data_IF_581397508421
#
_entry.id   IF_581397508421
#
_cell.length_a   1.000
_cell.length_b   1.000
_cell.length_c   1.000
_cell.angle_alpha   90.00
_cell.angle_beta   90.00
_cell.angle_gamma   90.00
#
_symmetry.space_group_name_H-M   'P 1'
#
loop_
_entity.id
_entity.type
_entity.pdbx_description
1 polymer ?
#
# COMPACT_ATOMS: atom_id res chain seq x y z
N UNK A 1 -79.78 117.60 30.93
CA UNK A 1 -80.73 117.53 30.50
C UNK A 1 -81.18 116.07 29.98
N UNK A 2 -81.99 115.38 30.23
CA UNK A 2 -83.05 115.23 29.81
C UNK A 2 -83.27 114.57 28.38
N UNK A 3 -83.67 113.49 28.15
CA UNK A 3 -85.13 113.32 27.99
C UNK A 3 -85.29 112.11 28.09
N UNK A 4 -86.61 111.62 28.89
CA UNK A 4 -87.39 110.38 28.62
C UNK A 4 -88.23 110.20 27.35
N UNK A 5 -88.15 108.76 27.29
CA UNK A 5 -89.51 108.19 26.84
C UNK A 5 -89.73 107.35 25.87
N UNK A 6 -90.86 106.36 25.64
CA UNK A 6 -91.45 105.87 26.72
C UNK A 6 -91.54 104.27 26.14
N UNK A 7 -92.00 103.08 27.04
CA UNK A 7 -92.90 102.03 26.85
C UNK A 7 -93.70 101.86 26.10
N UNK A 8 -93.76 101.19 25.06
CA UNK A 8 -94.95 100.07 24.70
C UNK A 8 -95.30 98.66 25.16
N UNK A 9 -96.34 98.17 25.46
CA UNK A 9 -96.37 97.21 25.90
C UNK A 9 -97.51 96.15 24.85
N UNK A 10 -96.83 95.12 24.60
CA UNK A 10 -97.67 94.17 23.79
C UNK A 10 -96.42 93.62 22.61
N UNK A 11 -96.08 92.75 22.93
CA UNK A 11 -95.56 91.56 22.29
C UNK A 11 -95.31 90.53 23.19
N UNK A 12 -96.50 89.32 22.37
CA UNK A 12 -96.50 87.99 23.07
C UNK A 12 -95.22 86.94 22.80
N UNK A 13 -94.94 86.78 23.54
CA UNK A 13 -94.00 85.62 23.74
C UNK A 13 -94.04 84.29 22.59
N UNK A 14 -92.82 84.60 21.59
CA UNK A 14 -92.48 83.54 20.36
C UNK A 14 -92.44 82.47 21.22
N UNK A 15 -92.97 80.96 20.91
CA UNK A 15 -92.88 79.62 20.94
C UNK A 15 -91.16 79.52 20.64
N UNK A 16 -90.28 78.92 21.80
CA UNK A 16 -89.48 78.55 21.95
C UNK A 16 -89.65 77.13 21.04
N UNK A 17 -88.48 77.39 19.77
CA UNK A 17 -88.54 75.70 19.37
C UNK A 17 -87.92 74.82 20.51
N UNK A 18 -87.92 73.30 20.15
CA UNK A 18 -87.39 72.26 20.81
C UNK A 18 -86.24 71.96 20.05
N UNK A 19 -85.13 72.28 20.85
CA UNK A 19 -83.81 71.63 20.33
C UNK A 19 -83.47 70.58 19.43
N UNK A 20 -83.08 70.32 18.88
CA UNK A 20 -82.72 69.28 17.65
C UNK A 20 -82.21 67.88 18.86
N UNK A 21 -82.98 66.82 18.78
CA UNK A 21 -82.53 65.31 19.68
C UNK A 21 -81.81 64.78 18.54
N UNK A 22 -80.40 65.13 19.17
CA UNK A 22 -79.26 64.25 18.57
C UNK A 22 -79.60 62.82 18.59
N UNK A 23 -80.18 62.26 17.73
CA UNK A 23 -79.89 60.86 17.90
C UNK A 23 -78.98 60.19 17.80
N UNK A 24 -78.87 59.56 18.87
CA UNK A 24 -77.37 58.86 19.39
C UNK A 24 -77.38 57.84 18.62
N UNK A 25 -76.09 57.82 17.55
CA UNK A 25 -75.50 56.48 16.52
C UNK A 25 -74.84 55.23 17.55
N UNK A 26 -75.66 55.30 18.74
CA UNK A 26 -75.09 54.14 19.87
C UNK A 26 -74.58 52.60 18.70
N UNK A 27 -75.58 52.41 17.76
CA UNK A 27 -75.80 51.32 17.31
C UNK A 27 -74.47 51.17 16.12
N UNK A 28 -74.17 52.55 15.78
CA UNK A 28 -72.98 52.47 14.55
C UNK A 28 -72.07 52.50 15.05
N UNK A 29 -71.28 53.06 16.55
CA UNK A 29 -70.06 53.29 17.35
C UNK A 29 -70.05 52.15 17.65
N UNK A 30 -71.13 50.85 17.87
CA UNK A 30 -70.42 50.13 18.44
C UNK A 30 -70.05 48.71 17.06
N UNK A 31 -70.81 49.28 15.79
CA UNK A 31 -70.10 48.48 14.80
C UNK A 31 -69.33 48.42 14.05
N UNK A 32 -68.36 49.76 14.28
CA UNK A 32 -67.30 50.32 14.21
C UNK A 32 -66.38 50.01 15.21
N UNK A 33 -67.41 49.58 16.06
CA UNK A 33 -65.79 49.25 17.16
C UNK A 33 -65.74 47.98 17.01
N UNK A 34 -66.91 46.89 16.99
CA UNK A 34 -66.64 45.91 16.70
C UNK A 34 -66.08 45.42 15.37
N UNK A 35 -66.24 46.14 14.86
CA UNK A 35 -65.19 46.02 13.19
C UNK A 35 -63.34 46.37 13.46
N UNK A 36 -63.77 47.57 13.96
CA UNK A 36 -62.00 47.99 14.94
C UNK A 36 -60.92 46.79 15.39
N UNK A 37 -62.10 45.92 16.31
CA UNK A 37 -61.46 45.00 16.71
C UNK A 37 -61.29 43.63 15.84
N UNK A 38 -62.10 43.27 15.18
CA UNK A 38 -61.56 42.53 13.71
C UNK A 38 -60.85 42.76 13.12
N UNK A 39 -60.50 44.08 12.75
CA UNK A 39 -59.15 44.34 11.52
C UNK A 39 -57.82 43.89 12.68
N UNK A 40 -57.67 44.42 14.29
CA UNK A 40 -56.96 44.63 14.90
C UNK A 40 -56.59 42.84 14.61
N UNK A 41 -57.50 41.88 15.14
CA UNK A 41 -57.54 40.74 15.17
C UNK A 41 -56.71 40.08 14.27
N UNK A 42 -56.96 40.15 13.02
CA UNK A 42 -56.76 39.96 11.61
C UNK A 42 -55.08 40.58 11.56
N UNK A 43 -54.97 41.82 11.77
CA UNK A 43 -53.64 42.67 12.10
C UNK A 43 -52.55 41.66 12.89
N UNK A 44 -52.90 41.68 13.89
CA UNK A 44 -52.06 40.97 14.83
C UNK A 44 -51.79 38.85 14.20
N UNK A 45 -52.59 38.73 13.62
CA UNK A 45 -52.42 37.60 13.13
C UNK A 45 -51.67 37.09 11.76
N UNK A 46 -52.29 38.14 10.95
CA UNK A 46 -51.59 38.54 9.89
C UNK A 46 -49.59 38.87 10.57
N UNK A 47 -49.64 39.40 11.35
CA UNK A 47 -48.13 39.99 12.01
C UNK A 47 -47.81 38.56 12.61
N UNK A 48 -48.43 37.79 12.98
CA UNK A 48 -47.52 36.31 13.53
C UNK A 48 -47.36 35.39 12.85
N UNK A 49 -48.59 35.31 11.60
CA UNK A 49 -48.25 34.33 10.22
C UNK A 49 -47.04 34.60 9.55
N UNK A 50 -46.49 36.18 9.54
CA UNK A 50 -45.16 36.83 8.94
C UNK A 50 -44.74 36.35 9.50
N UNK A 51 -43.83 36.41 10.75
CA UNK A 51 -42.81 36.13 11.69
C UNK A 51 -42.82 34.77 11.65
N UNK A 52 -43.87 33.45 11.66
CA UNK A 52 -43.65 32.07 11.55
C UNK A 52 -42.75 31.55 10.42
N UNK A 53 -43.62 32.68 9.07
CA UNK A 53 -43.28 32.12 7.94
C UNK A 53 -41.37 32.98 7.52
N UNK A 54 -40.73 33.88 8.23
CA UNK A 54 -39.56 34.21 8.41
C UNK A 54 -38.64 33.30 9.04
N UNK A 55 -39.25 32.69 10.12
CA UNK A 55 -38.71 31.71 10.94
C UNK A 55 -38.61 30.76 10.46
N UNK A 56 -39.76 29.84 9.32
CA UNK A 56 -39.38 28.64 8.44
C UNK A 56 -38.80 28.76 7.69
N UNK A 57 -38.79 29.97 6.86
CA UNK A 57 -37.72 30.41 5.60
C UNK A 57 -36.38 30.19 5.97
N UNK A 58 -35.94 31.08 7.15
CA UNK A 58 -34.76 30.63 7.53
C UNK A 58 -34.46 29.71 8.04
N UNK A 59 -35.39 28.56 8.45
CA UNK A 59 -34.58 27.56 9.27
C UNK A 59 -34.52 26.40 8.24
N UNK A 60 -35.44 26.52 6.54
CA UNK A 60 -35.35 26.16 5.05
C UNK A 60 -34.04 26.50 4.92
N UNK A 61 -33.79 27.33 4.45
CA UNK A 61 -32.26 28.29 4.18
C UNK A 61 -31.23 27.37 4.90
N UNK A 62 -31.05 27.68 5.99
CA UNK A 62 -30.34 26.75 6.96
C UNK A 62 -29.90 25.49 6.74
N UNK A 63 -31.03 24.60 6.55
CA UNK A 63 -31.02 23.39 6.37
C UNK A 63 -30.63 23.01 5.40
N UNK A 64 -30.81 23.72 4.00
CA UNK A 64 -30.48 23.57 2.82
C UNK A 64 -28.97 23.82 2.58
N UNK A 65 -28.27 25.09 3.32
CA UNK A 65 -27.11 25.32 3.60
C UNK A 65 -26.48 24.15 3.84
N UNK A 66 -26.80 23.85 5.00
CA UNK A 66 -26.28 22.33 5.88
C UNK A 66 -25.98 21.21 4.98
N UNK A 67 -27.27 20.73 4.37
CA UNK A 67 -27.33 19.89 3.47
C UNK A 67 -26.36 19.82 2.69
N UNK A 68 -26.10 21.07 1.61
CA UNK A 68 -25.49 21.53 0.17
C UNK A 68 -23.63 21.09 0.98
N UNK A 69 -23.43 21.82 2.33
CA UNK A 69 -22.06 21.64 2.88
C UNK A 69 -21.93 20.07 3.19
N UNK A 70 -22.78 19.19 3.86
CA UNK A 70 -22.27 17.65 3.67
C UNK A 70 -22.29 17.30 2.89
N UNK A 71 -22.98 17.51 1.45
CA UNK A 71 -22.91 16.97 0.29
C UNK A 71 -21.57 17.57 -0.06
N UNK A 72 -21.64 18.56 -0.26
CA UNK A 72 -19.68 18.92 -0.90
C UNK A 72 -18.92 18.28 -0.07
N UNK A 73 -18.91 18.27 1.08
CA UNK A 73 -18.16 17.17 1.85
C UNK A 73 -17.75 15.78 1.46
N UNK A 74 -18.94 14.72 1.52
CA UNK A 74 -18.96 13.61 0.60
C UNK A 74 -18.19 13.21 -0.58
N UNK A 75 -18.76 14.58 -1.43
CA UNK A 75 -17.89 14.68 -2.78
C UNK A 75 -15.81 14.57 -2.34
N UNK A 76 -15.97 15.71 -1.81
CA UNK A 76 -14.58 15.78 -1.64
C UNK A 76 -13.35 14.49 -0.87
N UNK A 77 -14.76 13.87 0.28
CA UNK A 77 -14.26 12.44 0.78
C UNK A 77 -13.88 11.35 -0.28
N UNK A 78 -14.69 11.39 -1.23
CA UNK A 78 -14.66 10.47 -2.46
C UNK A 78 -13.67 11.35 -3.40
N UNK A 79 -13.19 11.77 -3.35
CA UNK A 79 -11.93 12.40 -4.07
C UNK A 79 -10.83 12.02 -3.30
N UNK A 80 -10.62 11.83 -2.17
CA UNK A 80 -9.92 11.76 -1.14
C UNK A 80 -9.41 10.55 -1.68
N UNK A 81 -10.98 9.64 -1.21
CA UNK A 81 -10.27 8.18 -1.80
C UNK A 81 -9.50 7.61 -2.80
N UNK A 82 -10.21 7.95 -3.74
CA UNK A 82 -9.58 7.93 -5.22
C UNK A 82 -7.83 8.16 -5.03
N UNK A 83 -7.71 8.90 -4.37
CA UNK A 83 -5.95 9.41 -4.23
C UNK A 83 -5.71 8.35 -3.46
N UNK A 84 -6.23 7.89 -2.55
CA UNK A 84 -5.85 7.03 -1.31
C UNK A 84 -6.15 5.21 -1.70
N UNK A 85 -6.79 4.90 -2.82
CA UNK A 85 -7.31 4.34 -3.30
C UNK A 85 -5.43 3.69 -4.43
N UNK A 86 -5.15 4.80 -5.25
CA UNK A 86 -4.39 4.55 -6.22
C UNK A 86 -2.94 4.75 -5.21
N UNK A 87 -2.87 4.98 -3.91
CA UNK A 87 -1.44 5.05 -3.42
C UNK A 87 -1.55 3.93 -2.72
N UNK A 88 -2.61 3.27 -1.86
CA UNK A 88 -2.27 1.91 -1.38
C UNK A 88 -1.95 0.76 -2.26
N UNK A 89 -2.71 0.76 -3.55
CA UNK A 89 -2.40 -0.13 -4.60
C UNK A 89 -1.04 -0.21 -5.28
N UNK A 90 -0.46 1.54 -5.07
CA UNK A 90 0.84 1.30 -5.69
C UNK A 90 1.87 0.67 -4.68
N UNK A 91 1.33 0.59 -3.29
CA UNK A 91 2.31 -0.31 -2.21
C UNK A 91 1.95 -1.48 -1.88
N UNK A 92 0.73 -1.95 -2.97
CA UNK A 92 0.68 -3.72 -2.50
C UNK A 92 -0.80 -3.93 -1.77
N UNK A 93 -1.06 -2.97 -0.97
CA UNK A 93 -2.29 -2.94 0.21
C UNK A 93 -3.41 -3.04 -0.47
N UNK A 94 -3.99 -3.77 0.61
CA UNK A 94 -5.81 -3.69 0.48
C UNK A 94 -6.49 -2.42 0.39
N UNK A 95 -7.42 -2.18 -1.05
CA UNK A 95 -8.34 -1.20 -0.96
C UNK A 95 -9.53 -1.84 -0.86
N UNK A 96 -9.64 -2.80 -1.36
CA UNK A 96 -11.36 -3.25 -0.79
C UNK A 96 -12.15 -2.07 0.17
N UNK A 97 -12.16 -1.98 1.38
CA UNK A 97 -12.62 -1.21 2.27
C UNK A 97 -13.32 0.34 1.88
N UNK A 98 -11.91 0.75 1.03
CA UNK A 98 -11.91 2.23 0.71
C UNK A 98 -13.14 2.26 -0.52
N UNK A 99 -12.74 1.09 -1.53
CA UNK A 99 -13.52 0.85 -2.57
C UNK A 99 -15.14 0.73 -2.52
N UNK A 100 -15.03 0.03 -1.58
CA UNK A 100 -17.15 -0.61 -0.71
C UNK A 100 -17.62 1.30 -0.20
N UNK A 101 -16.69 1.71 0.40
CA UNK A 101 -16.80 3.34 0.90
C UNK A 101 -17.33 4.28 0.14
N UNK A 102 -16.36 4.12 -1.21
CA UNK A 102 -16.62 5.40 -2.04
C UNK A 102 -17.66 4.78 -2.86
N UNK A 103 -18.26 3.62 -3.31
CA UNK A 103 -19.88 3.14 -3.45
C UNK A 103 -20.65 2.85 -3.17
N UNK A 104 -20.77 3.66 -1.87
CA UNK A 104 -21.58 3.70 -0.95
C UNK A 104 -22.02 5.54 -1.08
N UNK A 105 -20.35 6.30 -0.71
CA UNK A 105 -20.95 7.42 -1.17
C UNK A 105 -21.94 8.20 -2.85
N UNK A 106 -21.67 7.33 -3.49
CA UNK A 106 -21.99 7.50 -4.80
C UNK A 106 -23.37 7.36 -4.81
N UNK A 107 -23.79 5.98 -4.21
CA UNK A 107 -25.08 5.82 -3.82
C UNK A 107 -25.82 6.77 -3.18
N UNK A 108 -25.33 7.63 -1.83
CA UNK A 108 -25.76 8.20 -1.19
C UNK A 108 -26.09 9.99 -1.85
N UNK A 109 -25.35 10.12 -2.75
CA UNK A 109 -24.93 11.37 -3.64
C UNK A 109 -25.79 11.09 -5.20
N UNK A 110 -26.47 10.17 -5.22
CA UNK A 110 -27.81 10.16 -6.20
C UNK A 110 -29.33 9.71 -5.73
N UNK A 111 -29.03 9.18 -4.19
CA UNK A 111 -30.48 9.17 -3.42
C UNK A 111 -30.95 10.54 -2.83
N UNK A 112 -30.04 11.30 -2.33
CA UNK A 112 -30.12 12.52 -1.77
C UNK A 112 -31.03 13.86 -2.87
N UNK A 113 -32.36 13.28 -2.67
CA UNK A 113 -33.01 14.73 -3.48
C UNK A 113 -34.06 15.41 -2.47
N UNK A 114 -34.18 15.94 -1.25
CA UNK A 114 -34.65 16.33 -0.73
C UNK A 114 -33.90 16.49 1.01
N UNK A 115 -33.20 17.67 1.56
CA UNK A 115 -33.23 18.10 2.68
C UNK A 115 -34.02 17.83 3.80
N UNK A 116 -33.64 17.30 4.99
CA UNK A 116 -34.19 16.76 5.97
C UNK A 116 -33.72 16.61 6.93
N UNK A 117 -33.84 17.23 8.39
CA UNK A 117 -32.95 17.36 9.79
C UNK A 117 -31.88 15.95 9.64
N UNK A 118 -33.10 14.77 9.23
CA UNK A 118 -32.61 13.71 9.68
C UNK A 118 -31.83 13.34 8.54
N UNK A 119 -31.49 13.38 7.64
CA UNK A 119 -31.05 12.82 6.38
C UNK A 119 -29.55 13.55 6.70
N UNK A 120 -29.55 14.90 7.04
CA UNK A 120 -28.22 15.62 7.26
C UNK A 120 -27.74 15.32 8.54
N UNK A 121 -28.23 14.82 9.51
CA UNK A 121 -27.45 14.01 10.48
C UNK A 121 -26.99 12.59 10.36
N UNK A 122 -28.40 11.60 9.95
CA UNK A 122 -27.31 10.75 9.09
C UNK A 122 -26.30 10.53 8.14
N UNK A 123 -26.23 11.89 7.47
CA UNK A 123 -25.13 11.89 6.42
C UNK A 123 -23.46 12.66 6.86
N UNK A 124 -24.07 13.20 8.08
CA UNK A 124 -23.04 13.66 8.79
C UNK A 124 -22.28 12.91 9.90
N UNK A 125 -23.05 11.84 10.52
CA UNK A 125 -22.42 10.65 10.95
C UNK A 125 -21.64 9.69 10.41
N UNK A 126 -22.03 9.96 8.61
CA UNK A 126 -21.35 8.92 7.98
C UNK A 126 -20.29 9.85 7.29
N UNK A 127 -19.93 10.78 7.37
CA UNK A 127 -18.41 12.12 6.69
C UNK A 127 -17.97 11.94 8.17
N UNK A 128 -18.29 11.49 9.15
CA UNK A 128 -17.57 11.21 10.29
C UNK A 128 -16.40 9.94 10.43
N UNK A 129 -17.36 9.16 10.16
CA UNK A 129 -17.08 7.59 9.31
C UNK A 129 -15.62 7.51 8.83
N UNK A 130 -16.09 8.04 7.34
CA UNK A 130 -15.43 8.59 6.42
C UNK A 130 -14.21 9.00 6.72
N UNK A 131 -14.02 10.20 7.20
CA UNK A 131 -12.91 10.87 7.80
C UNK A 131 -11.78 9.89 8.78
N UNK A 132 -12.79 9.39 9.81
CA UNK A 132 -11.64 8.25 10.49
C UNK A 132 -11.32 6.89 9.47
N UNK A 133 -11.94 6.69 8.74
CA UNK A 133 -10.89 5.53 8.00
C UNK A 133 -9.89 6.36 7.03
N UNK A 134 -10.27 7.58 6.44
CA UNK A 134 -9.38 8.10 5.73
C UNK A 134 -8.15 8.41 6.70
N UNK A 135 -8.15 8.67 7.85
CA UNK A 135 -6.75 8.57 9.05
C UNK A 135 -6.50 7.41 9.04
N UNK A 136 -7.23 6.37 9.17
CA UNK A 136 -6.94 4.49 9.41
C UNK A 136 -5.80 4.11 8.33
N UNK A 137 -6.16 4.88 6.71
CA UNK A 137 -5.91 4.59 5.56
C UNK A 137 -4.30 5.34 5.45
N UNK A 138 -4.34 6.39 6.40
CA UNK A 138 -3.31 7.41 6.39
C UNK A 138 -2.10 6.55 7.40
N UNK A 139 -2.28 5.92 8.38
CA UNK A 139 -1.40 5.39 9.22
C UNK A 139 -0.79 3.77 8.27
N UNK A 140 -2.07 3.41 7.48
CA UNK A 140 -1.66 2.20 6.76
C UNK A 140 -0.77 2.50 6.08
N UNK A 141 -1.31 3.10 5.32
CA UNK A 141 0.27 3.90 4.10
C UNK A 141 1.43 4.09 4.93
N UNK A 142 1.64 4.70 5.57
CA UNK A 142 3.43 4.72 6.45
C UNK A 142 3.46 3.79 6.67
N UNK A 143 3.05 2.68 6.96
CA UNK A 143 3.49 1.30 7.55
C UNK A 143 3.73 0.68 5.74
N UNK A 144 2.69 0.47 5.03
CA UNK A 144 3.16 0.18 3.59
C UNK A 144 4.20 0.83 3.19
N UNK A 145 4.80 2.02 3.42
CA UNK A 145 5.74 3.03 2.53
C UNK A 145 7.21 2.51 3.84
N UNK A 146 7.32 2.22 4.67
CA UNK A 146 7.91 1.56 5.82
C UNK A 146 8.25 0.37 4.84
N UNK A 147 7.52 -1.09 5.25
CA UNK A 147 7.48 -2.38 4.67
C UNK A 147 8.63 -2.36 3.57
N UNK A 148 7.92 -1.66 2.92
CA UNK A 148 8.02 -1.45 1.53
C UNK A 148 10.13 -0.74 0.94
N UNK A 149 10.51 0.03 1.97
CA UNK A 149 11.48 0.43 1.82
C UNK A 149 12.54 -0.95 2.30
N UNK A 150 11.90 -1.32 3.54
CA UNK A 150 12.80 -2.40 4.46
C UNK A 150 12.79 -2.84 3.11
N UNK A 151 12.02 -3.60 2.96
CA UNK A 151 11.93 -4.91 1.61
C UNK A 151 13.21 -4.33 0.58
N UNK A 152 12.51 -3.13 0.09
CA UNK A 152 13.60 -2.77 -1.17
C UNK A 152 15.08 -2.92 -0.40
N UNK A 153 15.55 -2.36 0.94
CA UNK A 153 16.87 -2.55 1.65
C UNK A 153 17.27 -3.75 1.42
N UNK A 154 16.90 -5.02 2.15
CA UNK A 154 17.08 -6.45 1.97
C UNK A 154 17.42 -7.21 0.76
N UNK A 155 16.00 -6.82 -0.15
CA UNK A 155 16.30 -7.54 -1.62
C UNK A 155 17.88 -6.85 -1.88
N UNK A 156 18.47 -5.76 -1.81
CA UNK A 156 19.40 -5.42 -2.26
C UNK A 156 20.82 -5.85 -2.01
N UNK A 157 20.46 -6.01 -0.13
CA UNK A 157 21.44 -6.82 0.63
C UNK A 157 21.70 -8.27 -0.18
N UNK A 158 20.78 -9.23 -0.52
CA UNK A 158 20.54 -10.44 -0.62
C UNK A 158 20.91 -10.66 -1.58
N UNK A 159 21.22 -9.27 -2.67
CA UNK A 159 21.62 -10.08 -3.87
C UNK A 159 22.61 -9.53 -3.99
N UNK A 160 23.15 -8.83 -3.30
CA UNK A 160 25.14 -8.60 -2.97
C UNK A 160 25.46 -9.83 -2.12
N UNK A 161 24.58 -10.41 -1.32
CA UNK A 161 25.39 -11.47 -0.51
C UNK A 161 25.19 -12.65 -1.39
N UNK A 162 24.43 -12.51 -2.55
CA UNK A 162 24.57 -14.30 -3.51
C UNK A 162 25.14 -13.86 -4.56
N UNK A 163 25.86 -12.63 -4.70
CA UNK A 163 26.90 -12.75 -5.73
C UNK A 163 28.18 -12.68 -4.80
N UNK A 164 28.10 -12.08 -3.97
CA UNK A 164 29.50 -12.85 -2.69
C UNK A 164 29.66 -14.02 -2.71
N UNK A 165 28.72 -14.74 -2.02
CA UNK A 165 28.78 -16.45 -2.08
C UNK A 165 29.03 -16.96 -3.61
N UNK A 166 28.69 -16.79 -4.47
CA UNK A 166 28.62 -16.92 -6.04
C UNK A 166 30.16 -16.91 -6.03
N UNK A 167 31.21 -15.96 -6.14
CA UNK A 167 32.19 -15.30 -5.91
C UNK A 167 33.32 -16.60 -5.31
N UNK A 168 32.81 -16.51 -4.09
CA UNK A 168 33.66 -17.36 -3.03
C UNK A 168 33.44 -18.87 -3.34
N UNK A 169 31.89 -19.28 -4.04
CA UNK A 169 32.07 -20.95 -4.47
C UNK A 169 32.99 -21.06 -5.91
N UNK A 170 33.35 -19.95 -6.79
CA UNK A 170 34.21 -20.03 -7.76
C UNK A 170 35.61 -20.18 -7.13
N UNK A 171 36.05 -19.16 -6.65
CA UNK A 171 37.15 -19.41 -5.50
C UNK A 171 37.92 -20.66 -5.30
N UNK A 172 36.94 -21.34 -4.42
CA UNK A 172 36.80 -22.42 -3.80
C UNK A 172 37.12 -23.58 -5.06
N UNK A 173 35.99 -23.73 -6.12
CA UNK A 173 36.10 -25.04 -7.01
C UNK A 173 37.63 -24.19 -7.55
N UNK A 174 38.13 -23.17 -7.84
CA UNK A 174 39.21 -23.23 -8.66
C UNK A 174 40.38 -24.04 -7.66
N UNK A 175 40.98 -23.54 -6.31
CA UNK A 175 41.54 -23.75 -5.37
C UNK A 175 41.40 -25.42 -5.21
N UNK A 176 40.42 -25.89 -5.57
CA UNK A 176 40.36 -27.36 -5.00
C UNK A 176 40.62 -28.41 -6.09
N UNK A 177 40.37 -27.83 -7.45
CA UNK A 177 41.41 -27.90 -8.99
C UNK A 177 42.57 -28.36 -8.93
N UNK A 178 43.12 -26.98 -8.27
CA UNK A 178 44.83 -26.81 -8.59
C UNK A 178 45.17 -27.23 -7.23
N UNK A 179 44.45 -27.92 -6.29
CA UNK A 179 45.37 -28.48 -4.97
C UNK A 179 45.30 -29.98 -5.70
N UNK A 180 43.92 -30.56 -6.33
CA UNK A 180 43.68 -31.77 -6.78
C UNK A 180 45.27 -32.10 -7.90
N UNK A 181 45.26 -31.19 -8.94
CA UNK A 181 46.26 -31.11 -9.72
C UNK A 181 47.58 -31.70 -8.84
N UNK A 182 47.48 -30.89 -8.07
CA UNK A 182 49.07 -30.59 -6.70
C UNK A 182 49.26 -31.75 -6.37
N UNK A 183 48.57 -32.46 -5.85
CA UNK A 183 48.50 -34.00 -5.29
C UNK A 183 48.13 -35.03 -6.08
N UNK A 184 48.17 -34.85 -7.38
CA UNK A 184 48.31 -35.65 -8.55
C UNK A 184 49.57 -36.18 -8.55
N UNK A 185 50.27 -34.95 -9.08
CA UNK A 185 51.59 -34.72 -9.61
C UNK A 185 52.26 -35.11 -8.46
N UNK A 186 52.52 -34.51 -7.19
CA UNK A 186 53.14 -35.60 -5.83
C UNK A 186 52.59 -36.62 -5.69
N UNK A 187 51.80 -37.30 -5.86
CA UNK A 187 51.17 -39.00 -5.75
C UNK A 187 51.93 -39.74 -6.55
N UNK A 188 52.72 -39.25 -7.82
CA UNK A 188 53.36 -39.84 -9.25
C UNK A 188 54.89 -40.77 -8.17
N UNK A 189 54.61 -42.19 -8.09
CA UNK A 189 55.40 -42.87 -7.47
C UNK A 189 56.64 -42.99 -8.48
N UNK A 190 57.96 -42.89 -8.32
CA UNK A 190 59.02 -42.85 -8.90
C UNK A 190 59.89 -43.75 -8.66
N UNK A 191 60.09 -44.67 -10.04
CA UNK A 191 60.92 -45.51 -10.17
C UNK A 191 62.43 -45.18 -9.69
N UNK A 192 63.64 -45.99 -8.81
CA UNK A 192 64.54 -45.69 -8.50
C UNK A 192 66.01 -46.75 -8.51
N UNK A 193 67.40 -46.88 -8.93
CA UNK A 193 67.73 -47.62 -8.85
C UNK A 193 67.59 -48.96 -9.64
N UNK A 194 66.77 -48.49 -10.68
CA UNK A 194 66.81 -49.38 -11.89
C UNK A 194 67.19 -50.20 -12.36
N UNK A 195 67.37 -51.86 -11.94
CA UNK A 195 68.40 -52.62 -12.53
C UNK A 195 68.03 -53.67 -13.43
N UNK A 196 68.86 -53.75 -14.77
CA UNK A 196 68.10 -54.70 -15.89
C UNK A 196 69.03 -55.53 -15.81
N UNK A 197 69.09 -57.29 -15.82
CA UNK A 197 69.32 -58.32 -15.68
C UNK A 197 68.46 -59.09 -16.90
N UNK A 198 69.69 -59.85 -17.31
CA UNK A 198 69.38 -60.93 -18.54
C UNK A 198 69.79 -62.25 -17.65
N UNK A 199 68.91 -63.05 -17.50
CA UNK A 199 68.93 -64.71 -17.05
C UNK A 199 68.73 -65.89 -17.73
N UNK A 200 70.16 -66.18 -17.89
CA UNK A 200 69.78 -67.56 -19.09
C UNK A 200 69.49 -68.75 -18.54
N UNK A 201 68.94 -69.95 -19.17
CA UNK A 201 68.50 -70.87 -19.04
C UNK A 201 68.99 -71.67 -18.08
N UNK A 202 70.21 -71.48 -17.26
CA UNK A 202 70.99 -72.13 -16.56
C UNK A 202 70.78 -71.60 -14.95
N UNK A 203 70.01 -70.29 -15.06
CA UNK A 203 70.13 -69.04 -14.00
C UNK A 203 71.19 -68.53 -13.78
N UNK A 204 72.16 -68.26 -14.56
CA UNK A 204 73.15 -66.98 -14.72
C UNK A 204 72.67 -65.48 -14.75
N UNK A 205 73.04 -64.80 -13.85
CA UNK A 205 72.83 -63.52 -14.22
C UNK A 205 73.82 -62.83 -15.14
N UNK A 206 73.60 -61.66 -16.13
CA UNK A 206 74.13 -60.68 -16.82
C UNK A 206 73.63 -59.68 -16.81
N UNK A 207 74.59 -58.76 -16.55
CA UNK A 207 74.48 -57.37 -16.94
C UNK A 207 74.18 -56.99 -17.99
N UNK A 208 73.70 -55.54 -18.87
CA UNK A 208 73.66 -55.00 -19.56
C UNK A 208 74.81 -55.11 -20.06
N UNK A 209 75.48 -54.84 -21.32
CA UNK A 209 74.87 -55.38 -22.78
C UNK A 209 75.24 -56.90 -22.96
N UNK A 210 74.46 -57.39 -22.71
CA UNK A 210 73.99 -58.49 -23.33
C UNK A 210 73.56 -59.03 -24.61
N UNK A 211 73.76 -60.24 -25.31
CA UNK A 211 73.17 -60.33 -26.71
C UNK A 211 72.08 -61.94 -26.23
N UNK A 212 70.94 -61.24 -27.57
CA UNK A 212 69.82 -62.01 -27.76
C UNK A 212 69.81 -63.53 -27.11
N UNK A 213 70.76 -64.21 -27.72
CA UNK A 213 71.05 -65.68 -27.64
C UNK A 213 71.47 -65.95 -26.00
N UNK A 214 71.69 -64.91 -25.01
CA UNK A 214 72.24 -65.31 -23.42
C UNK A 214 70.47 -64.81 -22.80
N UNK A 215 69.64 -64.69 -23.15
CA UNK A 215 68.08 -64.34 -22.73
C UNK A 215 67.37 -65.32 -22.50
N UNK A 216 67.46 -66.23 -21.44
CA UNK A 216 66.10 -66.91 -21.60
C UNK A 216 64.91 -66.07 -20.55
N UNK A 217 65.43 -65.41 -19.51
CA UNK A 217 64.43 -64.12 -18.87
C UNK A 217 65.27 -63.15 -18.31
N UNK A 218 64.34 -61.60 -18.25
CA UNK A 218 64.54 -60.73 -17.85
C UNK A 218 64.37 -60.12 -16.55
N UNK A 219 65.11 -59.65 -15.31
CA UNK A 219 64.80 -59.56 -14.40
C UNK A 219 64.78 -58.19 -14.01
N UNK A 220 63.80 -57.32 -13.31
CA UNK A 220 64.17 -55.90 -13.46
C UNK A 220 64.05 -55.93 -11.67
N UNK A 221 64.72 -55.28 -11.37
CA UNK A 221 64.83 -54.62 -10.03
C UNK A 221 64.58 -53.19 -9.25
N UNK A 222 64.10 -52.80 -8.60
CA UNK A 222 63.84 -51.48 -8.43
C UNK A 222 63.45 -50.90 -7.39
N UNK A 223 63.49 -49.54 -7.04
CA UNK A 223 63.11 -49.33 -5.85
C UNK A 223 62.04 -47.83 -6.00
N UNK A 224 60.87 -47.82 -5.27
CA UNK A 224 60.25 -47.28 -5.46
C UNK A 224 60.85 -46.12 -4.41
N UNK A 225 60.78 -44.72 -4.98
CA UNK A 225 60.96 -43.65 -3.92
C UNK A 225 60.09 -43.18 -3.09
N UNK A 226 60.01 -42.80 -1.82
CA UNK A 226 59.77 -42.85 -0.57
C UNK A 226 58.01 -41.22 -0.95
N UNK A 227 57.23 -41.77 -1.38
CA UNK A 227 56.62 -40.74 -1.25
C UNK A 227 55.30 -40.55 -0.22
N UNK A 228 55.07 -39.42 0.65
CA UNK A 228 54.15 -39.22 1.71
C UNK A 228 52.92 -38.61 1.29
N UNK A 229 52.75 -38.66 0.04
CA UNK A 229 51.72 -38.13 -0.58
C UNK A 229 50.46 -38.92 -1.18
N UNK A 230 51.46 -40.33 -1.91
CA UNK A 230 50.84 -41.77 -2.97
C UNK A 230 49.65 -41.91 -1.88
N UNK A 231 48.77 -42.50 -2.03
CA UNK A 231 47.87 -43.58 -0.89
C UNK A 231 49.06 -45.06 -0.67
N UNK A 232 48.84 -45.37 0.09
CA UNK A 232 49.00 -46.88 0.87
C UNK A 232 48.94 -47.83 0.50
N UNK A 233 48.28 -48.47 -0.96
CA UNK A 233 47.60 -49.28 -1.55
C UNK A 233 48.27 -50.31 -2.57
N UNK A 234 48.05 -51.13 -2.57
CA UNK A 234 48.15 -51.82 -3.99
C UNK A 234 48.46 -51.28 -5.29
N UNK A 235 49.76 -50.99 -6.20
CA UNK A 235 49.77 -50.57 -6.98
C UNK A 235 50.35 -51.44 -8.40
N UNK A 236 49.51 -51.53 -9.41
CA UNK A 236 49.81 -52.27 -10.59
C UNK A 236 51.56 -51.72 -11.17
N UNK A 237 51.74 -52.60 -11.50
CA UNK A 237 53.23 -51.93 -12.44
C UNK A 237 52.99 -52.84 -13.54
N UNK A 238 53.26 -51.59 -14.73
CA UNK A 238 53.68 -52.38 -15.85
C UNK A 238 54.69 -52.23 -16.47
N UNK A 239 55.44 -53.33 -16.84
CA UNK A 239 57.02 -53.07 -17.91
C UNK A 239 56.71 -52.84 -19.07
N UNK A 240 56.84 -52.26 -20.19
CA UNK A 240 56.82 -52.24 -21.40
C UNK A 240 58.29 -52.21 -21.75
N UNK A 241 58.35 -53.06 -23.03
CA UNK A 241 59.40 -53.01 -23.86
C UNK A 241 59.51 -52.75 -25.32
N UNK A 242 59.83 -51.21 -25.78
CA UNK A 242 59.57 -51.12 -26.87
C UNK A 242 60.91 -51.00 -27.92
N UNK A 243 60.72 -51.20 -28.44
CA UNK A 243 61.79 -50.88 -30.29
C UNK A 243 62.34 -49.69 -30.05
N UNK A 244 63.48 -49.71 -31.22
CA UNK A 244 63.96 -48.55 -31.75
C UNK A 244 63.06 -47.34 -31.77
N UNK A 245 62.26 -47.52 -32.68
CA UNK A 245 60.81 -46.60 -32.99
C UNK A 245 59.64 -46.65 -32.10
N UNK A 246 60.07 -46.90 -31.18
CA UNK A 246 58.75 -46.58 -29.99
C UNK A 246 57.82 -47.29 -29.81
N UNK A 247 57.72 -48.44 -30.68
CA UNK A 247 56.77 -49.28 -30.98
C UNK A 247 56.94 -50.01 -30.24
N UNK A 248 55.57 -50.90 -29.42
CA UNK A 248 55.69 -51.78 -27.93
C UNK A 248 55.81 -53.31 -28.69
N UNK A 249 57.06 -54.25 -28.42
CA UNK A 249 57.36 -55.31 -28.69
C UNK A 249 56.62 -56.26 -27.26
N UNK A 250 56.60 -55.60 -26.63
CA UNK A 250 55.80 -56.82 -24.88
C UNK A 250 55.35 -56.07 -24.09
N UNK A 251 54.01 -56.12 -23.86
CA UNK A 251 53.67 -55.86 -21.97
C UNK A 251 53.59 -56.87 -21.65
N UNK A 252 54.44 -56.40 -20.36
CA UNK A 252 53.90 -57.44 -19.23
C UNK A 252 53.38 -56.57 -18.10
N UNK A 253 52.12 -57.05 -17.81
CA UNK A 253 51.84 -56.84 -16.17
C UNK A 253 51.34 -57.85 -15.44
N UNK A 254 51.92 -57.41 -14.27
CA UNK A 254 52.03 -58.56 -13.24
C UNK A 254 51.50 -57.95 -12.24
N UNK A 255 50.49 -57.61 -11.35
CA UNK A 255 49.91 -57.08 -10.31
C UNK A 255 50.75 -58.12 -9.07
#
# INVERSE_FOLDING_TARGET
MSEQTPKNPNQDPKPIAPAPVKKSNTKIALLIGFLSIVIIIQGVKIYLDSQEKKEVKEQLSSTEEQYATTMQRLTEIQAEFDLKIAEIEKLGGDVSELQAAKAEIEEELKRSKRANGRVIKELRDKVEGYEQLLLAKDEEIEKLKTVNKELFTENVTLKTEKNQLGDSINRLSESKEALASKVAIASQLKAENIRIVAVNDKGKERESPFKNRQVGKIKVDFNLAENNVAPVEGKKIVIRIIDQNNQVIFDVARG
#
